data_IF_989747307621
#
_entry.id   IF_989747307621
#
_cell.length_a   1.000
_cell.length_b   1.000
_cell.length_c   1.000
_cell.angle_alpha   90.00
_cell.angle_beta   90.00
_cell.angle_gamma   90.00
#
_symmetry.space_group_name_H-M   'P 1'
#
loop_
_entity.id
_entity.type
_entity.pdbx_description
1 polymer ?
#
# COMPACT_ATOMS: atom_id res chain seq x y z
N UNK A 1 -5.91 -18.75 -5.55
CA UNK A 1 -5.76 -18.01 -6.57
C UNK A 1 -5.18 -16.70 -6.31
N UNK A 2 -4.46 -15.93 -6.31
CA UNK A 2 -4.07 -14.34 -6.13
C UNK A 2 -4.89 -13.64 -6.92
N UNK A 3 -5.45 -12.83 -6.07
CA UNK A 3 -6.13 -11.30 -6.76
C UNK A 3 -5.57 -10.67 -7.72
N UNK A 4 -5.87 -10.29 -8.88
CA UNK A 4 -5.14 -8.64 -9.52
C UNK A 4 -5.13 -7.72 -9.07
N UNK A 5 -7.24 -7.71 -8.22
CA UNK A 5 -6.85 -6.35 -8.04
C UNK A 5 -6.03 -5.69 -6.54
N UNK A 6 -5.99 -6.72 -5.94
CA UNK A 6 -4.83 -6.48 -4.78
C UNK A 6 -2.90 -6.49 -5.27
N UNK A 7 -2.60 -6.96 -6.02
CA UNK A 7 -1.70 -6.96 -7.37
C UNK A 7 -1.66 -5.80 -7.50
N UNK A 8 -2.25 -5.08 -8.36
CA UNK A 8 -2.60 -3.62 -8.76
C UNK A 8 -1.96 -2.74 -7.88
N UNK A 9 -3.16 -2.84 -6.42
CA UNK A 9 -2.38 -1.91 -5.23
C UNK A 9 -1.42 -1.99 -4.80
N UNK A 10 -0.86 -2.90 -4.88
CA UNK A 10 0.60 -3.72 -4.40
C UNK A 10 1.51 -2.47 -5.25
N UNK A 11 1.38 -2.98 -5.95
CA UNK A 11 2.29 -2.21 -6.95
C UNK A 11 2.09 -0.68 -7.32
N UNK A 12 1.26 -0.32 -7.75
CA UNK A 12 0.74 1.33 -7.23
C UNK A 12 1.10 2.28 -5.90
N UNK A 13 1.05 1.56 -4.83
CA UNK A 13 1.80 1.75 -3.44
C UNK A 13 3.16 1.76 -3.60
N UNK A 14 3.59 0.63 -3.91
CA UNK A 14 5.31 0.36 -3.93
C UNK A 14 5.66 1.34 -4.77
N UNK A 15 4.77 2.00 -6.41
CA UNK A 15 5.45 3.35 -7.37
C UNK A 15 5.57 4.49 -6.70
N UNK A 16 4.10 4.96 -6.06
CA UNK A 16 3.87 6.20 -5.19
C UNK A 16 4.77 6.31 -3.58
N UNK A 17 5.03 5.33 -2.80
CA UNK A 17 5.14 5.19 -1.72
C UNK A 17 4.29 5.98 -1.06
N UNK A 18 3.09 5.94 -1.68
CA UNK A 18 2.04 7.02 -1.08
C UNK A 18 0.43 5.76 -1.16
N UNK A 19 -0.43 5.62 -0.27
CA UNK A 19 -1.23 4.57 -0.33
C UNK A 19 -2.37 5.85 -0.46
N UNK A 20 -2.31 7.13 -0.50
CA UNK A 20 -3.07 8.46 -0.61
C UNK A 20 -2.91 8.73 -2.23
N UNK A 21 -1.42 8.40 -2.77
CA UNK A 21 -1.63 9.04 -4.46
C UNK A 21 -2.07 7.52 -5.16
N UNK A 22 -1.17 6.22 -4.51
CA UNK A 22 -2.02 5.02 -5.23
C UNK A 22 -3.58 4.93 -5.12
N UNK A 23 -4.24 5.33 -3.88
CA UNK A 23 -5.37 5.17 -4.59
C UNK A 23 -5.70 6.02 -5.65
N UNK A 24 -5.62 7.33 -5.09
CA UNK A 24 -6.14 8.14 -6.40
C UNK A 24 -5.91 7.53 -7.69
N UNK A 25 -4.80 6.89 -8.21
CA UNK A 25 -4.20 6.74 -8.96
C UNK A 25 -5.66 5.55 -9.71
N UNK A 26 -6.00 5.00 -8.48
CA UNK A 26 -6.72 3.75 -9.12
C UNK A 26 -8.13 3.80 -9.20
N UNK A 27 -8.89 5.10 -8.66
CA UNK A 27 -9.83 5.65 -8.55
C UNK A 27 -10.61 5.04 -7.47
N UNK A 28 -9.78 4.58 -6.34
CA UNK A 28 -10.26 3.77 -5.18
C UNK A 28 -10.14 5.06 -3.78
N UNK A 29 -10.92 4.87 -3.20
CA UNK A 29 -10.34 5.28 -1.44
C UNK A 29 -9.20 5.26 -1.19
N UNK A 30 -8.56 5.73 -0.35
CA UNK A 30 -7.56 6.04 0.83
C UNK A 30 -7.59 4.45 1.50
N UNK A 31 -8.73 4.48 2.37
CA UNK A 31 -8.84 2.61 3.24
C UNK A 31 -8.98 2.39 2.00
N UNK A 32 -9.69 1.55 1.43
CA UNK A 32 -9.64 0.93 0.26
C UNK A 32 -8.22 0.03 -0.11
N UNK A 33 -7.36 1.10 -0.48
CA UNK A 33 -5.83 0.54 -0.93
C UNK A 33 -5.38 -0.02 0.13
N UNK A 34 -5.12 0.61 1.51
CA UNK A 34 -5.01 -0.19 2.44
C UNK A 34 -5.57 -1.37 2.77
N UNK A 35 -7.08 -1.64 2.83
CA UNK A 35 -7.27 -2.93 2.83
C UNK A 35 -7.04 -4.07 2.04
N UNK A 36 -6.60 -3.52 0.85
CA UNK A 36 -6.22 -4.52 -0.44
C UNK A 36 -4.92 -4.73 -0.26
N UNK A 37 -3.91 -4.18 0.25
CA UNK A 37 -2.48 -4.63 0.36
C UNK A 37 -2.40 -4.89 1.83
N UNK A 38 -3.36 -4.86 2.59
CA UNK A 38 -3.35 -5.83 3.78
C UNK A 38 -4.08 -7.20 3.70
N UNK A 39 -5.09 -7.15 2.95
CA UNK A 39 -5.94 -8.54 2.03
C UNK A 39 -4.34 -9.63 1.51
N UNK A 40 -3.52 -8.78 0.64
CA UNK A 40 -2.74 -9.87 -0.02
C UNK A 40 -1.15 -9.69 0.93
N UNK A 41 -1.07 -8.91 1.88
CA UNK A 41 -0.08 -9.33 3.27
C UNK A 41 -0.83 -10.48 3.75
N UNK A 42 -1.79 -11.12 4.10
CA UNK A 42 -2.41 -12.37 4.85
C UNK A 42 -2.70 -13.09 3.81
N UNK A 43 -2.55 -13.18 2.31
CA UNK A 43 -2.91 -14.17 1.16
C UNK A 43 -1.39 -14.28 1.33
N UNK A 44 -0.42 -14.16 1.11
CA UNK A 44 0.84 -14.35 1.16
C UNK A 44 1.75 -14.30 2.42
N UNK A 45 0.73 -14.61 3.87
CA UNK A 45 1.62 -14.50 5.03
C UNK A 45 2.87 -13.74 5.38
N UNK A 46 2.94 -12.53 4.38
CA UNK A 46 4.33 -11.90 4.88
C UNK A 46 3.93 -10.10 4.92
N UNK A 47 4.34 -9.72 5.49
CA UNK A 47 4.52 -7.68 5.56
C UNK A 47 5.21 -7.67 3.92
N UNK A 48 4.32 -7.20 3.45
CA UNK A 48 4.77 -6.44 2.17
C UNK A 48 5.11 -5.07 1.63
N UNK A 49 4.23 -4.08 2.81
CA UNK A 49 4.32 -2.63 3.52
C UNK A 49 4.77 -2.75 4.37
N UNK A 50 6.24 -2.21 4.62
CA UNK A 50 6.75 -1.74 6.11
C UNK A 50 5.40 -0.60 6.22
N UNK A 51 5.29 0.43 6.96
CA UNK A 51 4.93 1.26 7.73
C UNK A 51 5.58 2.01 7.98
N UNK A 52 7.03 2.52 7.81
CA UNK A 52 7.70 3.37 8.70
C UNK A 52 7.29 4.83 8.38
N UNK A 53 6.75 5.33 9.20
CA UNK A 53 5.93 7.02 9.39
C UNK A 53 7.32 7.50 9.61
N UNK A 54 8.10 6.78 9.71
CA UNK A 54 9.74 8.34 10.43
C UNK A 54 10.32 9.34 9.16
N UNK A 55 9.31 9.54 8.47
CA UNK A 55 9.80 10.79 7.73
C UNK A 55 9.77 11.92 8.78
N UNK A 56 10.34 12.04 9.98
CA UNK A 56 10.33 13.55 10.64
C UNK A 56 11.62 13.66 11.61
N UNK A 57 12.38 14.13 11.16
CA UNK A 57 13.46 15.38 11.73
C UNK A 57 14.78 15.01 11.54
N UNK A 58 15.47 16.63 10.70
CA UNK A 58 16.81 16.88 11.17
C UNK A 58 16.90 17.27 12.68
N UNK A 59 18.00 16.70 12.89
CA UNK A 59 18.42 17.26 14.70
C UNK A 59 19.66 18.69 14.50
N UNK A 60 19.34 19.47 15.42
CA UNK A 60 20.06 20.54 15.49
C UNK A 60 21.56 20.70 15.44
#
# INVERSE_FOLDING_TARGET
>A
MLDPTLLATFLAVADTRSFTQAAARLGISQPTASQQVRRLERAVDRTLIARDTRAMRLTD
#
